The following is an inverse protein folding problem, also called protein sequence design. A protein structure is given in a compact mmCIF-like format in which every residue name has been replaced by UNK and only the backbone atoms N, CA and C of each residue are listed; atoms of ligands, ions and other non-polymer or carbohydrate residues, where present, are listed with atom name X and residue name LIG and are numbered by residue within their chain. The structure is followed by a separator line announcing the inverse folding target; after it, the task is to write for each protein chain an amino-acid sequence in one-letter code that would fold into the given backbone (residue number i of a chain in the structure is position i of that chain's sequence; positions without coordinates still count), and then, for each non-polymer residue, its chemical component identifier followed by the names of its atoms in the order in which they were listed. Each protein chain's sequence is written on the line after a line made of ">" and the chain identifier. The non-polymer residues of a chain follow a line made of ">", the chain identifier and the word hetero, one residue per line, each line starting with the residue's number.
data_IF_593454262806
#
_entry.id   IF_593454262806
#
_cell.length_a   1.000
_cell.length_b   1.000
_cell.length_c   1.000
_cell.angle_alpha   90.00
_cell.angle_beta   90.00
_cell.angle_gamma   90.00
#
_symmetry.space_group_name_H-M   'P 1'
#
loop_
_entity.id
_entity.type
_entity.pdbx_description
1 polymer ?
#
# COMPACT_ATOMS: atom_id res chain seq x y z
N UNK A 1 26.84 6.60 -15.99
CA UNK A 1 25.66 5.81 -15.14
C UNK A 1 25.48 6.47 -14.16
N UNK A 2 24.19 7.19 -14.19
CA UNK A 2 23.81 8.03 -13.15
C UNK A 2 23.82 7.51 -11.36
N UNK A 3 24.34 8.31 -11.05
CA UNK A 3 24.39 7.84 -9.03
C UNK A 3 23.48 7.59 -8.59
N UNK A 4 22.03 8.12 -8.60
CA UNK A 4 20.76 7.61 -8.25
C UNK A 4 20.77 5.82 -8.58
N UNK A 5 20.46 5.42 -9.79
CA UNK A 5 20.49 4.45 -9.80
C UNK A 5 21.14 3.13 -9.22
N UNK A 6 23.40 3.59 -9.11
CA UNK A 6 23.73 3.23 -8.35
C UNK A 6 23.52 2.78 -6.93
N UNK A 7 23.09 3.90 -6.29
CA UNK A 7 22.35 3.89 -4.67
C UNK A 7 20.68 3.23 -4.32
N UNK A 8 19.80 3.34 -5.70
CA UNK A 8 18.72 2.48 -5.99
C UNK A 8 19.49 1.25 -5.15
N UNK A 9 19.87 0.83 -6.61
CA UNK A 9 20.21 -1.03 -6.76
C UNK A 9 20.88 -1.41 -5.39
N UNK A 10 21.96 -0.58 -4.81
CA UNK A 10 22.47 -0.89 -3.60
C UNK A 10 21.18 -1.26 -2.31
N UNK A 11 20.52 -0.01 -2.33
CA UNK A 11 19.32 -0.02 -1.15
C UNK A 11 18.50 -1.62 -1.61
N UNK A 12 18.21 -1.72 -2.93
CA UNK A 12 17.41 -2.94 -3.41
C UNK A 12 18.23 -4.29 -2.32
N UNK A 13 19.49 -4.60 -3.24
CA UNK A 13 20.14 -5.51 -2.98
C UNK A 13 20.33 -5.87 -1.19
N UNK A 14 20.90 -4.39 -0.30
CA UNK A 14 20.65 -4.48 1.12
C UNK A 14 19.52 -4.94 1.86
N UNK A 15 18.62 -4.39 1.35
CA UNK A 15 17.23 -5.11 1.95
C UNK A 15 16.77 -6.52 1.79
N UNK A 16 17.22 -6.70 0.24
CA UNK A 16 17.28 -8.29 0.23
C UNK A 16 17.91 -9.42 0.44
N UNK A 17 18.54 -8.35 1.13
CA UNK A 17 19.97 -9.85 2.23
C UNK A 17 19.51 -9.85 2.98
N UNK A 18 18.34 -9.41 3.66
CA UNK A 18 17.15 -9.64 4.72
C UNK A 18 16.56 -10.77 5.00
N UNK A 19 16.59 -12.19 5.09
CA UNK A 19 16.12 -13.17 5.43
C UNK A 19 14.67 -13.47 5.33
N UNK A 20 14.70 -12.08 6.73
CA UNK A 20 13.35 -11.70 7.05
C UNK A 20 12.01 -11.03 5.77
N UNK A 21 12.40 -10.83 4.87
CA UNK A 21 11.91 -10.35 3.92
C UNK A 21 11.51 -11.08 2.95
N UNK A 22 11.47 -12.46 2.78
CA UNK A 22 11.18 -13.60 2.01
C UNK A 22 10.80 -14.53 3.00
N UNK A 23 10.80 -14.44 3.83
CA UNK A 23 10.27 -15.07 5.50
C UNK A 23 8.33 -14.67 5.36
N UNK A 24 8.15 -13.08 5.10
CA UNK A 24 7.68 -12.20 5.53
C UNK A 24 6.61 -12.56 3.73
N UNK A 25 6.86 -12.44 2.88
CA UNK A 25 6.91 -12.75 1.43
C UNK A 25 6.41 -14.44 1.32
N UNK A 26 6.90 -15.39 1.57
CA UNK A 26 6.50 -16.71 1.44
C UNK A 26 5.46 -16.80 2.18
N UNK A 27 5.14 -16.09 4.06
CA UNK A 27 3.55 -16.16 4.55
C UNK A 27 2.91 -15.55 4.27
N UNK A 28 2.74 -14.12 3.63
CA UNK A 28 2.07 -13.99 2.78
C UNK A 28 1.10 -14.19 1.69
N UNK A 29 2.31 -15.00 0.77
CA UNK A 29 2.08 -15.90 -0.22
C UNK A 29 1.11 -16.85 0.46
N UNK A 30 1.16 -17.50 1.10
CA UNK A 30 0.93 -18.52 2.14
C UNK A 30 -0.34 -18.41 2.75
N UNK A 31 -0.70 -17.27 3.22
CA UNK A 31 -1.84 -16.76 3.46
C UNK A 31 -2.78 -16.11 2.53
N UNK A 32 -2.42 -15.66 1.46
CA UNK A 32 -3.55 -15.49 0.58
C UNK A 32 -3.87 -16.84 -0.01
N UNK A 33 -3.14 -18.22 -0.24
CA UNK A 33 -3.21 -19.55 -1.06
C UNK A 33 -4.52 -19.95 0.25
N UNK A 34 -4.70 -19.65 1.59
CA UNK A 34 -5.57 -20.31 2.68
C UNK A 34 -6.70 -19.74 2.16
N UNK A 35 -6.68 -18.10 1.54
CA UNK A 35 -7.94 -17.95 1.55
C UNK A 35 -8.81 -18.16 -0.19
N UNK A 36 -7.79 -19.27 -0.80
CA UNK A 36 -8.52 -19.41 -1.81
C UNK A 36 -10.34 -20.47 -1.04
N UNK A 37 -9.98 -20.90 -0.73
CA UNK A 37 -10.88 -21.63 -0.39
C UNK A 37 -12.45 -20.76 -0.39
N UNK A 38 -12.30 -19.25 0.05
CA UNK A 38 -13.45 -18.55 0.04
C UNK A 38 -13.81 -18.08 -0.79
N UNK A 39 -13.18 -18.40 -2.33
CA UNK A 39 -13.84 -18.25 -3.40
C UNK A 39 -14.85 -19.42 -4.19
N UNK A 40 -14.64 -20.49 -3.20
CA UNK A 40 -15.63 -21.72 -3.83
C UNK A 40 -16.71 -21.10 -3.72
N UNK A 41 -17.78 -21.43 -5.01
CA UNK A 41 -19.65 -21.44 -4.87
C UNK A 41 -19.69 -22.43 -4.08
N UNK A 42 -21.76 -21.67 -3.61
CA UNK A 42 -22.16 -22.23 -2.62
C UNK A 42 -22.96 -21.77 -1.51
N UNK A 43 -22.56 -20.68 -1.84
CA UNK A 43 -23.45 -19.54 -1.06
C UNK A 43 -24.76 -19.43 -0.84
N UNK A 44 -25.49 -19.34 0.32
CA UNK A 44 -26.63 -19.20 -0.20
C UNK A 44 -27.52 -17.61 0.63
N UNK A 45 -27.40 -16.28 0.90
CA UNK A 45 -28.07 -15.63 0.99
C UNK A 45 -29.80 -15.38 0.73
N UNK A 46 -30.70 -15.33 1.74
CA UNK A 46 -32.05 -15.62 1.86
C UNK A 46 -32.87 -16.34 0.97
N UNK A 47 -31.85 -17.94 1.32
CA UNK A 47 -32.97 -18.70 0.02
C UNK A 47 -32.29 -18.65 -1.30
N UNK A 48 -31.95 -17.83 -1.79
CA UNK A 48 -31.25 -17.71 -3.19
C UNK A 48 -29.70 -17.97 -2.98
N UNK A 49 -28.98 -18.83 -4.28
CA UNK A 49 -27.64 -19.15 -4.19
C UNK A 49 -27.08 -17.66 -5.31
N UNK A 50 -26.12 -17.35 -4.45
CA UNK A 50 -25.45 -15.63 -4.90
C UNK A 50 -24.15 -16.58 -5.81
N UNK A 51 -24.57 -15.64 -7.14
CA UNK A 51 -23.17 -15.59 -8.12
C UNK A 51 -21.78 -15.89 -7.36
N UNK A 52 -21.35 -17.00 -7.46
CA UNK A 52 -19.80 -17.33 -7.61
C UNK A 52 -18.93 -15.85 -7.97
N UNK A 53 -19.26 -15.43 -9.19
CA UNK A 53 -18.84 -13.82 -9.48
C UNK A 53 -18.82 -12.83 -8.47
N UNK A 54 -19.95 -12.99 -8.06
CA UNK A 54 -19.87 -11.81 -7.02
C UNK A 54 -19.51 -12.06 -6.14
N UNK A 55 -19.29 -13.13 -5.28
CA UNK A 55 -18.80 -13.33 -4.22
C UNK A 55 -17.81 -13.24 -3.93
N UNK A 56 -16.78 -14.16 -5.27
CA UNK A 56 -15.15 -13.62 -5.27
C UNK A 56 -14.88 -12.49 -5.89
N UNK A 57 -16.06 -11.48 -5.97
CA UNK A 57 -15.41 -9.97 -6.23
C UNK A 57 -15.08 -9.37 -5.19
N UNK A 58 -16.40 -9.38 -3.74
CA UNK A 58 -16.48 -8.93 -2.76
C UNK A 58 -15.31 -9.45 -1.73
N UNK A 59 -14.71 -10.66 -1.81
CA UNK A 59 -13.71 -11.12 -0.78
C UNK A 59 -12.36 -10.41 -1.63
N UNK A 60 -12.62 -11.19 -3.06
CA UNK A 60 -11.07 -10.18 -3.98
C UNK A 60 -10.89 -8.81 -3.27
N UNK A 61 -11.76 -7.92 -3.27
CA UNK A 61 -11.55 -6.24 -2.48
C UNK A 61 -11.30 -6.48 -1.38
N UNK A 62 -12.09 -7.46 -0.35
CA UNK A 62 -11.42 -7.39 1.29
C UNK A 62 -9.90 -7.68 1.43
N UNK A 63 -9.24 -8.92 0.73
CA UNK A 63 -8.50 -9.26 0.45
C UNK A 63 -7.07 -8.53 0.30
N UNK A 64 -7.45 -7.68 -1.11
CA UNK A 64 -6.09 -6.51 -1.70
C UNK A 64 -6.89 -5.34 -0.11
N UNK A 65 -7.41 -4.94 0.36
CA UNK A 65 -7.60 -3.95 1.51
C UNK A 65 -6.32 -5.04 2.57
N UNK A 66 -6.47 -5.79 3.07
CA UNK A 66 -5.58 -6.53 3.52
C UNK A 66 -4.29 -6.42 3.60
N UNK A 67 -3.99 -6.37 2.22
CA UNK A 67 -2.82 -6.69 1.88
C UNK A 67 -2.08 -5.28 1.73
N UNK A 68 -2.59 -4.25 1.18
CA UNK A 68 -2.76 -2.42 1.31
C UNK A 68 -2.61 -2.07 2.75
N UNK A 69 -3.22 -2.84 3.60
CA UNK A 69 -2.66 -2.08 4.86
C UNK A 69 -1.49 -2.90 5.53
N UNK A 70 -0.95 -4.35 5.35
CA UNK A 70 -0.27 -5.05 5.35
C UNK A 70 1.30 -4.62 5.04
N UNK A 71 1.05 -3.47 3.53
CA UNK A 71 1.90 -3.16 2.95
C UNK A 71 2.01 -1.62 3.33
N UNK A 72 1.49 -0.86 4.12
CA UNK A 72 1.47 0.30 4.83
C UNK A 72 2.09 0.02 5.99
N UNK A 73 2.30 -1.00 6.83
CA UNK A 73 2.76 -1.13 7.85
C UNK A 73 4.26 -1.75 7.76
N UNK A 74 4.62 -2.41 6.84
CA UNK A 74 5.56 -2.58 6.46
C UNK A 74 6.52 -2.07 5.66
N UNK A 75 6.18 -0.92 4.95
CA UNK A 75 6.94 0.08 4.11
C UNK A 75 7.16 1.32 5.38
N UNK A 76 6.42 1.23 6.55
CA UNK A 76 6.62 2.25 7.45
C UNK A 76 7.81 1.74 8.29
N UNK A 77 7.80 0.76 8.63
CA UNK A 77 9.02 0.27 8.88
C UNK A 77 10.25 -0.57 8.61
N UNK A 78 9.95 -0.53 7.17
CA UNK A 78 11.22 -0.28 6.40
C UNK A 78 11.73 1.09 6.42
N UNK A 79 10.58 1.83 6.21
CA UNK A 79 11.52 3.52 6.09
C UNK A 79 12.06 4.32 6.75
N UNK A 80 11.52 3.73 8.82
CA UNK A 80 12.19 4.40 9.45
C UNK A 80 13.36 4.27 10.08
N UNK A 81 14.24 2.96 9.21
CA UNK A 81 15.33 2.82 9.72
C UNK A 81 16.07 3.08 8.72
N UNK A 82 15.97 4.00 7.34
CA UNK A 82 16.79 3.66 6.21
C UNK A 82 18.09 4.71 6.53
N UNK A 83 17.54 5.77 6.95
CA UNK A 83 18.84 7.05 7.53
C UNK A 83 19.36 6.64 8.77
N UNK A 84 18.34 6.49 9.94
CA UNK A 84 18.99 6.24 11.09
C UNK A 84 20.22 5.28 10.78
N UNK A 85 20.09 4.13 10.53
CA UNK A 85 21.19 2.85 10.15
C UNK A 85 22.45 3.65 9.65
N UNK A 86 22.52 3.91 8.53
CA UNK A 86 23.30 4.69 7.95
C UNK A 86 23.81 5.53 8.17
N UNK A 87 23.59 6.28 9.38
CA UNK A 87 23.82 7.05 10.27
C UNK A 87 25.12 6.58 11.14
N UNK A 88 24.55 5.69 12.12
CA UNK A 88 24.95 4.84 12.72
C UNK A 88 26.54 3.82 12.09
N UNK A 89 26.43 3.70 11.09
CA UNK A 89 26.71 2.53 10.35
C UNK A 89 28.28 3.32 9.33
N UNK A 90 27.96 4.84 9.86
CA UNK A 90 28.91 5.81 9.55
C UNK A 90 29.35 5.92 7.83
N UNK A 91 27.78 5.19 7.09
CA UNK A 91 27.93 4.67 5.68
C UNK A 91 27.93 6.29 4.99
N UNK A 92 26.60 7.16 5.89
CA UNK A 92 26.68 8.17 5.24
C UNK A 92 28.33 9.35 4.73
N UNK A 93 28.83 9.15 5.64
CA UNK A 93 30.39 9.97 5.57
C UNK A 93 30.77 9.15 3.98
N UNK A 94 30.92 7.82 3.40
CA UNK A 94 31.13 7.57 2.74
C UNK A 94 30.54 6.93 1.47
N UNK A 95 29.01 7.71 1.28
CA UNK A 95 28.28 8.36 -0.11
C UNK A 95 28.66 9.67 0.36
N UNK A 96 28.82 10.64 1.36
CA UNK A 96 29.02 11.97 0.80
C UNK A 96 30.35 12.53 0.74
N UNK A 97 31.17 11.28 1.31
CA UNK A 97 33.06 11.81 0.39
C UNK A 97 33.17 11.68 -0.72
N UNK A 98 32.28 10.67 -1.58
CA UNK A 98 32.43 10.65 -3.01
C UNK A 98 31.03 12.07 -3.46
N UNK A 99 31.91 12.60 -4.85
CA UNK A 99 30.68 13.46 -5.42
C UNK A 99 29.49 13.18 -5.85
N UNK A 100 28.75 12.79 -4.65
CA UNK A 100 27.31 12.87 -4.80
C UNK A 100 26.45 14.37 -3.91
N UNK A 101 25.46 14.64 -4.46
CA UNK A 101 24.57 15.73 -4.04
C UNK A 101 23.81 15.10 -3.43
N UNK A 102 23.68 15.42 -1.86
CA UNK A 102 22.33 15.00 -0.63
C UNK A 102 21.11 14.93 -1.38
N UNK A 103 20.99 15.07 -2.39
CA UNK A 103 19.40 14.98 -3.08
C UNK A 103 19.55 13.93 -3.82
N UNK A 104 21.00 13.41 -4.71
CA UNK A 104 20.56 12.23 -5.15
C UNK A 104 20.96 11.01 -4.05
N UNK A 105 21.27 10.93 -3.10
CA UNK A 105 20.97 10.41 -1.95
C UNK A 105 20.09 9.67 -1.58
N UNK A 106 19.25 10.92 -1.16
CA UNK A 106 17.82 10.91 -0.47
C UNK A 106 17.02 10.22 -1.64
N UNK A 107 17.27 10.68 -2.90
CA UNK A 107 16.18 10.16 -3.64
C UNK A 107 16.51 8.77 -4.39
N UNK A 108 17.63 8.63 -4.08
CA UNK A 108 18.00 7.05 -4.27
C UNK A 108 17.32 6.13 -3.30
N UNK A 109 17.49 6.50 -1.93
CA UNK A 109 17.18 5.39 -0.87
C UNK A 109 16.37 5.52 -1.07
N UNK A 110 14.97 6.68 -1.20
CA UNK A 110 13.53 6.52 -0.96
C UNK A 110 12.97 5.97 -2.44
N UNK A 111 13.52 5.83 -3.66
CA UNK A 111 13.33 5.43 -4.92
C UNK A 111 13.78 3.33 -4.66
N UNK A 112 14.64 3.60 -4.09
CA UNK A 112 15.18 1.94 -3.96
C UNK A 112 14.05 1.06 -3.30
N UNK A 113 13.58 1.93 -2.06
CA UNK A 113 12.61 1.31 -0.92
C UNK A 113 11.81 1.34 -1.90
N UNK A 114 10.59 2.15 -1.92
CA UNK A 114 9.73 2.14 -3.27
C UNK A 114 9.56 1.25 -4.14
N UNK A 115 10.79 1.38 -5.04
CA UNK A 115 10.31 -0.14 -6.45
C UNK A 115 10.69 -1.13 -5.88
N UNK A 116 11.37 -1.64 -4.39
CA UNK A 116 11.22 -3.12 -3.72
C UNK A 116 10.06 -3.33 -2.98
N UNK A 117 9.28 -2.38 -2.31
CA UNK A 117 7.85 -2.57 -2.14
C UNK A 117 7.12 -2.64 -2.96
N UNK A 118 7.40 -2.07 -4.41
CA UNK A 118 6.13 -1.96 -5.24
C UNK A 118 6.11 -3.72 -6.00
N UNK A 119 7.64 -4.37 -6.44
CA UNK A 119 7.49 -5.30 -6.60
C UNK A 119 6.72 -6.33 -5.30
N UNK A 120 7.54 -5.92 -4.03
CA UNK A 120 6.73 -7.11 -2.90
C UNK A 120 5.09 -7.39 -3.35
N UNK A 121 4.40 -5.81 -3.22
CA UNK A 121 3.06 -5.61 -3.34
C UNK A 121 2.28 -6.02 -4.60
N UNK A 122 2.86 -5.92 -5.79
CA UNK A 122 3.03 -6.64 -7.19
C UNK A 122 3.10 -8.03 -7.07
N UNK A 123 3.80 -8.63 -6.65
CA UNK A 123 3.93 -10.24 -6.64
C UNK A 123 2.11 -10.64 -5.50
N UNK A 124 1.78 -9.79 -4.65
CA UNK A 124 0.92 -10.36 -3.56
C UNK A 124 -0.41 -10.00 -4.34
N UNK A 125 -0.60 -8.79 -5.40
CA UNK A 125 -1.65 -8.45 -5.90
C UNK A 125 -1.72 -9.38 -6.74
N UNK A 126 -1.01 -9.83 -7.60
CA UNK A 126 -0.93 -10.54 -9.24
C UNK A 126 -0.93 -11.97 -8.76
N UNK A 127 -0.91 -12.76 -7.09
CA UNK A 127 -1.03 -13.87 -6.64
C UNK A 127 -2.78 -14.05 -6.54
N UNK A 128 -3.44 -12.90 -5.87
CA UNK A 128 -4.54 -12.76 -5.85
C UNK A 128 -5.49 -12.61 -6.95
N UNK A 129 -5.00 -11.70 -7.91
CA UNK A 129 -5.80 -11.81 -9.35
C UNK A 129 -5.92 -13.37 -10.22
N UNK A 130 -4.60 -13.92 -10.27
CA UNK A 130 -4.87 -15.37 -10.47
C UNK A 130 -5.32 -16.42 -9.85
N UNK A 131 -5.75 -16.55 -8.66
CA UNK A 131 -6.29 -17.20 -7.83
C UNK A 131 -7.71 -16.57 -8.08
N UNK A 132 -8.11 -15.43 -8.75
CA UNK A 132 -9.58 -15.32 -8.76
C UNK A 132 -9.87 -15.61 -10.24
N UNK A 133 -8.67 -15.51 -10.94
CA UNK A 133 -9.22 -15.48 -12.60
C UNK A 133 -9.21 -16.94 -12.23
N UNK A 134 -8.43 -18.01 -12.28
CA UNK A 134 -8.38 -19.84 -11.84
C UNK A 134 -9.50 -20.33 -11.54
N UNK A 135 -10.62 -19.19 -10.52
CA UNK A 135 -11.94 -20.23 -9.86
C UNK A 135 -12.78 -19.62 -10.44
N UNK A 136 -12.92 -17.96 -11.24
CA UNK A 136 -14.23 -17.58 -11.91
C UNK A 136 -14.20 -17.13 -13.32
N UNK A 137 -12.80 -17.25 -13.73
CA UNK A 137 -12.58 -17.19 -15.38
C UNK A 137 -13.14 -15.72 -15.49
N UNK A 138 -12.99 -14.66 -14.81
CA UNK A 138 -13.07 -12.77 -14.90
C UNK A 138 -12.07 -12.34 -14.85
N UNK A 139 -12.02 -11.53 -15.70
CA UNK A 139 -11.23 -10.43 -15.95
C UNK A 139 -11.20 -9.47 -14.94
N UNK A 140 -10.69 -8.61 -13.80
CA UNK A 140 -10.87 -7.50 -13.35
C UNK A 140 -9.85 -6.43 -13.38
N UNK A 141 -10.25 -5.52 -14.73
CA UNK A 141 -9.19 -4.77 -14.99
C UNK A 141 -9.00 -3.43 -13.82
N UNK A 142 -9.57 -3.03 -13.28
CA UNK A 142 -9.87 -2.73 -11.80
C UNK A 142 -8.55 -2.50 -10.83
N UNK A 143 -8.11 -3.98 -10.87
CA UNK A 143 -6.73 -4.50 -10.02
C UNK A 143 -5.40 -3.96 -10.19
N UNK A 144 -5.03 -3.39 -11.69
CA UNK A 144 -4.21 -2.76 -12.11
C UNK A 144 -3.81 -1.52 -11.44
N UNK A 145 -4.99 -0.53 -12.07
CA UNK A 145 -5.56 1.14 -11.47
C UNK A 145 -5.03 0.88 -10.71
N UNK A 146 -6.02 0.07 -9.14
CA UNK A 146 -5.87 0.09 -7.67
C UNK A 146 -4.88 -0.24 -7.41
N UNK A 147 -3.96 -0.88 -7.79
CA UNK A 147 -2.52 -1.18 -7.51
C UNK A 147 -1.32 -0.29 -7.71
N UNK A 148 -1.58 0.44 -8.88
CA UNK A 148 -0.60 1.60 -9.25
C UNK A 148 -1.03 3.10 -8.61
N UNK A 149 -2.22 3.06 -8.09
CA UNK A 149 -2.55 4.44 -7.22
C UNK A 149 -1.98 4.10 -5.36
N UNK A 150 -2.13 2.57 -5.36
CA UNK A 150 -1.94 2.07 -3.73
C UNK A 150 0.04 2.29 -3.81
N UNK A 151 0.91 2.46 -5.11
CA UNK A 151 2.27 2.03 -5.17
C UNK A 151 2.71 3.89 -5.17
N UNK A 152 1.48 4.62 -5.69
CA UNK A 152 1.68 6.44 -5.27
C UNK A 152 1.35 6.48 -3.81
N UNK A 153 0.34 5.95 -2.80
CA UNK A 153 0.27 5.87 -1.69
C UNK A 153 1.87 5.38 -0.73
N UNK A 154 2.08 4.40 -1.33
CA UNK A 154 3.19 4.15 -0.54
C UNK A 154 4.23 4.61 -0.45
N UNK A 155 4.90 5.72 -2.02
CA UNK A 155 5.44 6.36 -2.03
C UNK A 155 5.35 7.37 -0.92
N UNK A 156 4.14 8.02 -0.57
CA UNK A 156 3.97 8.77 0.13
C UNK A 156 4.33 8.69 1.43
N UNK A 157 3.99 7.57 2.10
CA UNK A 157 3.97 7.05 3.18
C UNK A 157 5.72 7.09 3.59
N UNK A 158 6.62 6.62 2.32
CA UNK A 158 8.10 6.12 2.21
C UNK A 158 8.10 7.94 2.60
N UNK A 159 8.09 9.14 1.99
CA UNK A 159 8.40 10.03 2.07
C UNK A 159 7.91 10.76 3.50
N UNK A 160 7.09 10.41 3.79
CA UNK A 160 6.37 11.00 5.47
C UNK A 160 7.28 10.72 6.27
N UNK A 161 7.79 8.84 6.32
CA UNK A 161 8.90 8.53 7.68
C UNK A 161 9.84 9.30 7.25
N UNK A 162 10.74 9.25 6.42
CA UNK A 162 11.65 9.80 5.81
C UNK A 162 12.13 11.01 6.28
N UNK A 163 11.23 12.04 6.05
CA UNK A 163 11.24 13.28 6.74
C UNK A 163 10.84 13.52 8.00
N UNK A 164 9.84 13.05 8.20
CA UNK A 164 9.76 12.77 9.83
C UNK A 164 10.92 12.45 11.08
N UNK A 165 11.81 11.06 9.97
CA UNK A 165 12.84 10.56 11.11
C UNK A 165 13.86 11.82 10.94
N UNK A 166 14.41 12.65 10.11
CA UNK A 166 14.82 13.79 10.44
C UNK A 166 14.96 14.40 11.40
N UNK A 167 13.84 14.79 12.08
CA UNK A 167 13.62 15.59 13.23
C UNK A 167 12.94 14.97 14.56
N UNK A 168 12.52 13.46 14.20
CA UNK A 168 11.57 12.65 15.67
C UNK A 168 12.75 11.24 15.59
N UNK A 169 12.63 10.94 16.78
CA UNK A 169 12.81 9.13 17.06
C UNK A 169 12.25 8.18 15.66
N UNK A 170 12.76 7.33 14.81
CA UNK A 170 12.09 6.49 14.03
C UNK A 170 10.80 6.21 14.30
N UNK A 171 10.53 5.69 15.59
CA UNK A 171 9.52 4.68 15.67
C UNK A 171 8.55 5.81 15.68
N UNK A 172 8.73 6.97 16.22
CA UNK A 172 7.65 7.83 16.42
C UNK A 172 7.21 8.36 15.15
N UNK A 173 8.25 8.68 14.33
CA UNK A 173 8.28 8.77 12.50
C UNK A 173 7.02 7.73 11.94
N UNK A 174 7.23 6.47 12.20
CA UNK A 174 6.45 5.57 11.41
C UNK A 174 5.17 5.82 12.76
N UNK A 175 5.06 5.83 13.47
CA UNK A 175 3.77 6.21 14.25
C UNK A 175 2.81 7.03 13.83
N UNK A 176 3.56 8.08 13.86
CA UNK A 176 3.00 9.73 13.27
C UNK A 176 2.56 9.58 11.68
N UNK A 177 3.02 9.09 11.20
CA UNK A 177 2.59 8.45 9.46
C UNK A 177 1.95 7.53 9.43
N UNK A 178 1.75 6.51 10.25
CA UNK A 178 0.45 5.60 10.50
C UNK A 178 -1.23 6.00 10.91
N UNK A 179 -0.79 7.07 11.92
CA UNK A 179 -1.54 8.06 12.81
C UNK A 179 -2.08 9.13 11.52
N UNK A 180 -1.18 9.57 10.54
CA UNK A 180 -2.19 10.04 9.30
C UNK A 180 -2.80 9.56 8.36
N UNK A 181 -2.55 8.45 7.78
CA UNK A 181 -2.87 7.13 7.08
C UNK A 181 -4.01 6.95 7.77
N UNK A 182 -4.47 6.80 9.47
CA UNK A 182 -5.55 6.33 10.03
C UNK A 182 -6.54 7.52 9.91
N UNK A 183 -6.57 8.76 10.43
CA UNK A 183 -7.59 9.93 9.87
C UNK A 183 -7.52 10.09 8.33
N UNK A 184 -6.77 9.64 7.63
CA UNK A 184 -6.98 9.98 6.26
C UNK A 184 -8.27 8.56 5.49
N UNK A 185 -8.28 7.59 6.17
CA UNK A 185 -9.01 6.60 5.94
C UNK A 185 -10.09 6.55 6.99
N UNK A 186 -10.37 7.40 8.03
CA UNK A 186 -11.30 7.62 8.60
C UNK A 186 -12.38 8.82 7.92
N UNK A 187 -11.52 10.14 7.66
CA UNK A 187 -12.26 10.65 6.68
C UNK A 187 -12.80 10.72 5.74
N UNK A 188 -12.18 9.97 4.51
CA UNK A 188 -12.07 9.48 3.27
C UNK A 188 -13.60 8.16 3.42
N UNK A 189 -13.64 7.58 4.36
CA UNK A 189 -14.64 6.20 4.34
C UNK A 189 -15.96 6.90 5.02
N UNK A 190 -15.68 8.04 6.04
CA UNK A 190 -17.21 8.97 6.58
C UNK A 190 -17.92 9.62 5.62
N UNK A 191 -17.02 10.21 4.86
CA UNK A 191 -17.37 11.18 2.97
C UNK A 191 -18.31 9.91 2.44
N UNK A 192 -17.70 9.06 1.84
CA UNK A 192 -18.33 8.22 1.17
C UNK A 192 -19.71 7.78 1.65
N UNK A 193 -19.70 7.29 3.12
CA UNK A 193 -20.83 6.53 3.49
C UNK A 193 -21.56 8.05 3.50
N UNK A 194 -21.62 9.00 4.24
CA UNK A 194 -22.56 10.29 3.74
C UNK A 194 -22.48 10.57 2.45
N UNK A 195 -22.26 10.02 1.72
CA UNK A 195 -22.41 10.63 -0.08
C UNK A 195 -23.42 9.46 -0.74
N UNK A 196 -23.61 8.03 0.60
CA UNK A 196 -23.82 6.90 -0.42
C UNK A 196 -25.22 7.09 -0.25
N UNK A 197 -26.06 6.46 -1.93
CA UNK A 197 -27.47 6.75 -1.92
C UNK A 197 -28.00 6.05 -0.46
N UNK A 198 -27.90 5.26 0.02
CA UNK A 198 -28.35 4.71 1.49
C UNK A 198 -28.77 6.40 2.13
N UNK A 199 -27.80 6.55 2.75
CA UNK A 199 -27.89 7.81 3.64
C UNK A 199 -28.42 8.94 3.06
N UNK A 200 -28.31 9.47 1.55
CA UNK A 200 -29.25 10.52 0.66
C UNK A 200 -30.31 9.99 0.44
N UNK A 201 -30.52 8.59 0.48
CA UNK A 201 -32.44 8.46 0.94
C UNK A 201 -33.02 8.19 2.75
N UNK A 202 -32.42 8.22 3.01
CA UNK A 202 -32.23 8.12 4.94
C UNK A 202 -32.77 9.92 5.57
N UNK A 203 -31.76 10.69 4.71
CA UNK A 203 -31.28 11.96 5.58
C UNK A 203 -31.12 13.19 3.91
N UNK A 204 -32.54 13.80 4.03
CA UNK A 204 -32.80 14.06 2.77
C UNK A 204 -32.10 15.85 3.21
N UNK A 205 -31.53 16.16 4.12
CA UNK A 205 -30.55 17.34 4.08
C UNK A 205 -29.02 16.83 3.46
N UNK A 206 -29.08 17.38 1.77
CA UNK A 206 -28.36 17.37 1.01
C UNK A 206 -27.33 17.90 1.57
N UNK A 207 -25.99 17.47 2.25
CA UNK A 207 -24.51 17.78 2.93
C UNK A 207 -23.99 17.96 1.49
N UNK A 208 -23.60 19.27 0.62
CA UNK A 208 -23.25 19.21 -0.27
C UNK A 208 -21.86 20.06 0.44
N UNK A 209 -21.25 19.12 0.95
CA UNK A 209 -19.77 19.18 1.60
C UNK A 209 -18.57 19.52 0.46
N UNK A 210 -18.20 20.65 -0.13
CA UNK A 210 -17.11 20.30 -1.05
C UNK A 210 -15.78 19.59 -0.54
N UNK A 211 -15.68 18.95 -1.58
CA UNK A 211 -14.13 17.77 -0.68
C UNK A 211 -13.22 18.89 -0.08
N UNK A 212 -12.79 18.36 1.37
CA UNK A 212 -11.56 19.24 1.75
C UNK A 212 -10.54 19.16 0.92
N UNK A 213 -9.80 20.07 0.96
CA UNK A 213 -8.58 20.29 0.30
C UNK A 213 -7.66 19.13 0.46
N UNK A 214 -7.59 18.54 1.99
CA UNK A 214 -6.61 17.68 2.25
C UNK A 214 -7.27 15.85 1.98
N UNK A 215 -8.52 16.18 1.73
CA UNK A 215 -9.13 14.87 0.92
C UNK A 215 -8.68 14.91 -0.74
N UNK A 216 -8.03 15.92 -1.06
CA UNK A 216 -7.79 16.06 -2.65
C UNK A 216 -6.26 15.43 -2.44
N UNK A 217 -5.30 16.14 -1.53
CA UNK A 217 -3.95 15.89 -1.20
C UNK A 217 -3.86 14.34 -0.64
N UNK A 218 -2.67 13.61 -1.31
CA UNK A 218 -2.91 12.34 -1.16
C UNK A 218 -2.91 12.23 1.13
N UNK A 219 -3.07 11.08 1.38
CA UNK A 219 -3.06 9.57 0.77
C UNK A 219 -4.70 8.89 1.07
N UNK A 220 -4.60 8.59 -0.33
CA UNK A 220 -6.29 7.64 -0.71
C UNK A 220 -5.95 6.46 -0.57
N UNK A 221 -6.54 6.23 0.80
CA UNK A 221 -6.53 4.80 0.87
C UNK A 221 -7.63 3.63 1.31
N UNK A 222 -8.80 4.55 1.04
CA UNK A 222 -10.16 3.83 0.66
C UNK A 222 -10.52 4.00 -0.50
N UNK A 223 -10.33 5.15 -1.55
CA UNK A 223 -10.12 5.41 -2.47
C UNK A 223 -9.63 4.09 -3.85
N UNK A 224 -9.07 3.38 -3.40
CA UNK A 224 -8.72 1.99 -3.89
C UNK A 224 -9.93 1.24 -3.96
N UNK A 225 -10.86 1.38 -3.77
CA UNK A 225 -11.99 0.50 -3.97
C UNK A 225 -12.82 0.99 -4.92
N UNK A 226 -12.94 2.00 -5.04
CA UNK A 226 -13.63 2.66 -6.01
C UNK A 226 -12.65 2.63 -7.54
N UNK A 227 -11.64 2.61 -7.72
CA UNK A 227 -10.51 2.26 -9.02
C UNK A 227 -11.14 0.67 -9.45
N UNK A 228 -11.01 0.47 -8.09
CA UNK A 228 -11.32 -1.42 -8.47
C UNK A 228 -12.76 -2.04 -9.30
N UNK A 229 -13.66 -0.84 -8.96
CA UNK A 229 -14.88 -0.91 -9.56
C UNK A 229 -15.18 -0.65 -10.88
N UNK A 230 -13.84 0.05 -11.80
CA UNK A 230 -14.26 0.66 -13.03
C UNK A 230 -12.92 -0.65 -13.54
#
# INVERSE_FOLDING_TARGET
>A
MNNVIKITAYTMRDQLRHKSFYVLLGLSILFILMIRGCYDGGYTVNGEMVNNATVAWHVSKIVFHLIAAGMFLMVSMLSMKIFSRDHEDGSVVLFLSRSVSRWQYVLGRVTGTWVLCLVFMFILHLTIFLTVWAKTGAFISGYLSASLICSINLLFVIACVCFLSLYLPDFISALFTMGILFVGFISDGGYQILNSDIVRSAVSSTINADPALWRVLYPKVFMVQSYADT
#
